data_IF_283388260408
#
_entry.id   IF_283388260408
#
_cell.length_a   1.000
_cell.length_b   1.000
_cell.length_c   1.000
_cell.angle_alpha   90.00
_cell.angle_beta   90.00
_cell.angle_gamma   90.00
#
_symmetry.space_group_name_H-M   'P 1'
#
loop_
_entity.id
_entity.type
_entity.pdbx_description
1 polymer ?
#
# COMPACT_ATOMS: atom_id res chain seq x y z
N UNK A 1 -4.32 -1.14 27.36
CA UNK A 1 -2.93 -1.10 27.18
C UNK A 1 -2.56 -0.81 25.64
N UNK A 2 -1.33 0.24 25.83
CA UNK A 2 -0.78 0.71 24.40
C UNK A 2 0.11 -0.11 24.00
N UNK A 3 0.28 -0.37 22.83
CA UNK A 3 0.96 -0.81 21.84
C UNK A 3 1.83 -0.02 20.85
N UNK A 4 2.57 0.37 20.88
CA UNK A 4 4.28 0.78 19.78
C UNK A 4 4.66 -0.37 18.84
N UNK A 5 4.90 -0.03 17.75
CA UNK A 5 4.77 -0.45 16.66
C UNK A 5 5.85 0.51 15.75
N UNK A 6 7.83 -0.45 15.60
CA UNK A 6 8.04 0.18 14.68
C UNK A 6 7.97 -0.35 13.42
N UNK A 7 8.51 0.84 12.40
CA UNK A 7 8.07 -0.08 11.16
C UNK A 7 9.87 0.63 10.35
N UNK A 8 10.46 -0.34 10.23
CA UNK A 8 11.87 -0.19 9.37
C UNK A 8 11.20 -0.53 7.72
N UNK A 9 11.61 1.31 7.06
CA UNK A 9 11.10 1.39 5.89
C UNK A 9 10.17 1.90 6.01
N UNK A 10 10.24 3.19 4.50
CA UNK A 10 9.63 4.21 4.05
C UNK A 10 8.90 3.92 2.85
N UNK A 11 8.68 3.10 2.54
CA UNK A 11 8.19 2.61 1.18
C UNK A 11 6.85 2.06 1.36
N UNK A 12 5.66 2.10 -0.08
CA UNK A 12 4.42 1.43 0.16
C UNK A 12 4.09 0.88 0.93
N UNK A 13 4.73 -0.15 1.44
CA UNK A 13 4.39 -1.55 2.30
C UNK A 13 4.18 -1.05 3.84
N UNK A 14 5.51 -0.11 3.98
CA UNK A 14 5.64 0.66 5.34
C UNK A 14 4.78 1.40 5.37
N UNK A 15 4.31 1.92 4.94
CA UNK A 15 3.32 3.45 4.96
C UNK A 15 1.69 2.58 4.99
N UNK A 16 1.72 2.11 4.12
CA UNK A 16 0.36 1.31 4.35
C UNK A 16 0.13 0.64 5.78
N UNK A 17 1.15 -0.37 5.86
CA UNK A 17 0.56 -1.05 7.58
C UNK A 17 1.16 0.01 8.83
N UNK A 18 1.65 1.51 8.48
CA UNK A 18 1.02 2.45 9.12
C UNK A 18 -0.22 3.49 9.52
N UNK A 19 -0.72 3.24 8.01
CA UNK A 19 -1.90 3.69 7.84
C UNK A 19 -2.79 2.93 8.45
N UNK A 20 -2.72 1.70 8.02
CA UNK A 20 -3.91 0.51 8.96
C UNK A 20 -3.73 0.48 9.94
N UNK A 21 -2.44 0.75 10.89
CA UNK A 21 -2.18 0.48 12.32
C UNK A 21 -3.02 1.45 12.76
N UNK A 22 -2.87 2.71 12.03
CA UNK A 22 -3.19 4.07 13.15
C UNK A 22 -4.86 3.64 13.31
N UNK A 23 -5.57 3.18 12.07
CA UNK A 23 -7.19 2.90 11.82
C UNK A 23 -7.51 2.19 13.11
N UNK A 24 -7.05 1.36 13.78
CA UNK A 24 -6.85 0.84 14.55
C UNK A 24 -6.63 1.25 16.42
N UNK A 25 -5.98 2.35 16.06
CA UNK A 25 -5.46 3.40 17.34
C UNK A 25 -4.18 2.49 18.00
N UNK A 26 -3.23 1.93 17.35
CA UNK A 26 -2.25 1.38 17.34
C UNK A 26 -0.85 2.72 16.78
N UNK A 27 -0.61 3.10 17.38
CA UNK A 27 0.54 4.34 17.12
C UNK A 27 1.84 3.03 16.73
N UNK A 28 2.18 4.06 15.45
CA UNK A 28 3.37 3.70 14.86
C UNK A 28 4.72 4.30 14.58
N UNK A 29 5.41 4.00 14.55
CA UNK A 29 6.47 4.96 13.85
C UNK A 29 7.45 4.53 12.78
N UNK A 30 7.71 5.13 11.95
CA UNK A 30 8.38 5.13 10.72
C UNK A 30 9.75 4.85 10.51
N UNK A 31 10.81 4.50 10.48
CA UNK A 31 12.20 4.56 10.63
C UNK A 31 12.57 4.39 9.10
N UNK A 32 12.94 5.39 8.41
CA UNK A 32 13.41 5.32 6.84
C UNK A 32 14.94 6.16 6.94
N UNK A 33 15.85 4.78 6.28
CA UNK A 33 17.09 5.79 6.49
C UNK A 33 17.34 7.09 5.04
N UNK A 34 16.37 7.27 4.54
CA UNK A 34 16.85 7.95 3.06
C UNK A 34 15.72 9.16 2.99
N UNK A 35 14.61 8.72 3.07
CA UNK A 35 13.42 9.38 2.97
C UNK A 35 12.11 8.51 2.37
N UNK A 36 11.27 9.05 2.57
CA UNK A 36 9.56 8.36 1.98
C UNK A 36 9.74 7.99 0.34
N UNK A 37 9.73 7.15 0.37
CA UNK A 37 9.73 6.28 -1.37
C UNK A 37 10.94 6.54 -1.75
N UNK A 38 12.08 6.45 -1.62
CA UNK A 38 13.28 6.42 -1.83
C UNK A 38 13.98 5.52 -2.59
N UNK A 39 13.01 4.07 -2.57
CA UNK A 39 13.55 3.14 -3.09
C UNK A 39 12.63 2.84 -4.23
N UNK A 40 12.30 1.25 -4.35
CA UNK A 40 11.61 0.69 -5.09
C UNK A 40 10.03 1.26 -5.17
N UNK A 41 9.36 1.25 -3.84
CA UNK A 41 8.28 2.33 -4.18
C UNK A 41 7.97 3.83 -5.16
N UNK A 42 9.33 4.08 -4.85
CA UNK A 42 9.08 6.11 -5.72
C UNK A 42 9.78 5.41 -7.00
N UNK A 43 10.18 4.15 -7.29
CA UNK A 43 10.66 3.96 -8.79
C UNK A 43 9.91 2.88 -9.51
N UNK A 44 8.45 2.62 -9.27
CA UNK A 44 7.88 1.52 -9.42
C UNK A 44 7.12 2.60 -10.73
N UNK A 45 6.30 1.69 -11.89
CA UNK A 45 5.74 1.88 -12.90
C UNK A 45 4.61 2.64 -12.61
N UNK A 46 3.95 1.82 -11.38
CA UNK A 46 2.75 2.50 -10.60
C UNK A 46 1.21 1.73 -11.72
N UNK A 47 1.65 0.72 -12.39
CA UNK A 47 0.57 -0.39 -12.50
C UNK A 47 0.31 -1.01 -11.61
N UNK A 48 -0.87 -0.94 -11.67
CA UNK A 48 -1.72 -2.58 -11.04
C UNK A 48 -2.76 -3.31 -11.76
N UNK A 49 -2.50 -4.57 -12.05
CA UNK A 49 -2.77 -5.91 -12.66
C UNK A 49 -3.91 -6.48 -12.00
N UNK A 50 -5.29 -6.79 -12.71
CA UNK A 50 -6.51 -7.29 -12.20
C UNK A 50 -5.83 -8.53 -12.16
N UNK A 51 -5.52 -8.80 -12.92
CA UNK A 51 -6.51 -10.88 -13.09
C UNK A 51 -4.48 -11.19 -13.75
N UNK A 52 -3.39 -10.67 -13.61
CA UNK A 52 -1.73 -11.30 -14.11
C UNK A 52 -1.51 -12.64 -13.35
N UNK A 53 -2.22 -12.24 -12.11
CA UNK A 53 -1.56 -13.94 -11.64
C UNK A 53 -2.81 -14.72 -11.11
N UNK A 54 -3.64 -14.81 -12.00
CA UNK A 54 -4.87 -15.96 -12.58
C UNK A 54 -4.60 -17.11 -12.81
N UNK A 55 -4.76 -17.97 -12.11
CA UNK A 55 -4.23 -19.23 -12.16
C UNK A 55 -3.22 -19.93 -11.65
N UNK A 56 -2.17 -18.91 -10.09
CA UNK A 56 -1.18 -19.12 -9.69
C UNK A 56 -1.82 -19.17 -7.84
N UNK A 57 -0.84 -19.15 -7.26
CA UNK A 57 -1.02 -19.36 -6.44
C UNK A 57 -1.11 -17.76 -5.46
N UNK A 58 -1.23 -16.57 -6.08
CA UNK A 58 -1.18 -15.39 -5.98
C UNK A 58 -2.73 -14.71 -6.55
N UNK A 59 -2.92 -15.38 -7.37
CA UNK A 59 -4.29 -15.14 -7.62
C UNK A 59 -5.35 -14.19 -6.52
N UNK A 60 -5.62 -15.10 -5.41
CA UNK A 60 -6.58 -14.77 -4.13
C UNK A 60 -6.05 -12.94 -4.09
N UNK A 61 -4.62 -12.84 -3.77
CA UNK A 61 -4.10 -12.16 -2.85
C UNK A 61 -4.10 -10.85 -3.46
N UNK A 62 -3.39 -10.87 -4.83
CA UNK A 62 -3.64 -10.23 -6.11
C UNK A 62 -4.51 -9.33 -6.44
N UNK A 63 -6.06 -10.01 -6.62
CA UNK A 63 -7.47 -9.66 -6.77
C UNK A 63 -8.18 -9.05 -5.64
N UNK A 64 -7.34 -9.38 -4.65
CA UNK A 64 -8.12 -8.19 -3.28
C UNK A 64 -7.17 -7.27 -3.19
N UNK A 65 -5.71 -7.32 -3.09
CA UNK A 65 -5.14 -6.06 -3.49
C UNK A 65 -5.41 -4.96 -4.59
N UNK A 66 -5.85 -5.47 -5.66
CA UNK A 66 -6.54 -4.94 -6.61
C UNK A 66 -7.67 -3.72 -6.36
N UNK A 67 -8.56 -4.53 -5.42
CA UNK A 67 -9.59 -4.51 -5.48
C UNK A 67 -9.71 -2.83 -4.21
N UNK A 68 -8.70 -3.31 -2.91
CA UNK A 68 -8.14 -2.84 -2.01
C UNK A 68 -7.80 -1.05 -2.87
N UNK A 69 -6.38 -1.21 -3.98
CA UNK A 69 -6.43 -0.12 -3.94
C UNK A 69 -7.43 1.13 -4.31
N UNK A 70 -8.56 0.49 -4.95
CA UNK A 70 -10.11 1.20 -5.32
C UNK A 70 -10.69 1.74 -3.98
N UNK A 71 -10.23 0.85 -3.12
CA UNK A 71 -11.38 1.81 -2.19
C UNK A 71 -10.49 2.53 -1.20
N UNK A 72 -8.83 2.43 -1.27
CA UNK A 72 -8.00 3.32 -0.65
C UNK A 72 -8.20 4.51 -1.38
N UNK A 73 -8.43 5.14 -2.64
CA UNK A 73 -8.47 6.02 -3.04
C UNK A 73 -9.79 7.09 -2.89
N UNK A 74 -10.63 6.10 -2.79
CA UNK A 74 -12.14 6.41 -2.35
C UNK A 74 -12.07 7.25 -0.97
N UNK A 75 -11.42 6.29 0.32
CA UNK A 75 -11.39 6.39 1.67
C UNK A 75 -10.02 7.63 1.67
N UNK A 76 -8.91 7.83 1.13
CA UNK A 76 -7.92 8.88 1.26
C UNK A 76 -7.85 10.17 0.69
N UNK A 77 -8.75 9.91 -1.16
CA UNK A 77 -8.27 10.59 -1.53
C UNK A 77 -7.66 10.46 -2.89
N UNK A 78 -8.27 11.34 -3.75
CA UNK A 78 -7.79 11.26 -4.97
C UNK A 78 -6.53 12.19 -5.79
N UNK A 79 -5.65 12.16 -4.94
CA UNK A 79 -4.47 13.14 -5.22
C UNK A 79 -3.59 12.32 -5.39
N UNK A 80 -3.40 10.97 -6.12
CA UNK A 80 -2.39 10.02 -6.32
C UNK A 80 -3.07 9.93 -7.65
N UNK A 81 -3.70 10.49 -8.48
CA UNK A 81 -4.21 10.13 -9.97
C UNK A 81 -4.83 8.42 -10.25
N UNK A 82 -5.42 8.14 -8.50
CA UNK A 82 -5.62 6.51 -9.02
C UNK A 82 -7.09 6.74 -10.37
N UNK A 83 -6.69 5.60 -11.31
CA UNK A 83 -8.03 5.55 -12.12
C UNK A 83 -7.69 3.73 -12.84
N UNK A 84 -8.84 3.57 -13.04
CA UNK A 84 -8.75 2.30 -13.89
C UNK A 84 -8.60 2.58 -15.79
N UNK A 85 -8.09 1.48 -16.02
CA UNK A 85 -7.60 1.67 -17.51
C UNK A 85 -8.21 0.20 -17.92
N UNK A 86 -8.51 -0.16 -19.40
CA UNK A 86 -8.74 -1.27 -20.14
C UNK A 86 -7.82 -1.50 -21.24
N UNK A 87 -6.85 -2.36 -20.99
CA UNK A 87 -5.97 -2.84 -22.42
C UNK A 87 -6.53 -3.58 -22.93
#
# INVERSE_FOLDING_TARGET
>A
MSMRVLICGGGVIGASIAYFLSRRGVEATVIERTGLACAASGKSGGFLAFDWCDGTRLEGLARRSFALHGRLAQEIGDDWNYRRVTT
#
